data_IF_378551729007
#
_entry.id   IF_378551729007
#
_cell.length_a   1.000
_cell.length_b   1.000
_cell.length_c   1.000
_cell.angle_alpha   90.00
_cell.angle_beta   90.00
_cell.angle_gamma   90.00
#
_symmetry.space_group_name_H-M   'P 1'
#
loop_
_entity.id
_entity.type
_entity.pdbx_description
1 polymer ?
#
# COMPACT_ATOMS: atom_id res chain seq x y z
N UNK A 1 -10.19 17.70 -9.85
CA UNK A 1 -9.07 17.34 -10.44
C UNK A 1 -7.70 17.15 -10.15
N UNK A 2 -6.41 16.37 -10.39
CA UNK A 2 -5.36 16.09 -9.45
C UNK A 2 -4.67 17.58 -9.02
N UNK A 3 -5.08 18.69 -9.57
CA UNK A 3 -4.51 20.24 -9.17
C UNK A 3 -4.91 19.59 -7.67
N UNK A 4 -6.43 19.37 -7.79
CA UNK A 4 -7.41 20.04 -6.79
C UNK A 4 -7.55 18.65 -5.85
N UNK A 5 -7.14 17.44 -5.74
CA UNK A 5 -6.91 16.62 -5.11
C UNK A 5 -5.92 15.56 -5.82
N UNK A 6 -4.57 15.77 -5.38
CA UNK A 6 -3.71 14.58 -5.78
C UNK A 6 -3.68 13.23 -5.37
N UNK A 7 -4.56 12.76 -4.35
CA UNK A 7 -4.82 11.47 -3.89
C UNK A 7 -6.33 11.18 -4.62
N UNK A 8 -6.64 11.34 -5.65
CA UNK A 8 -8.03 11.39 -6.11
C UNK A 8 -7.14 10.21 -7.00
N UNK A 9 -7.87 8.99 -6.50
CA UNK A 9 -7.43 7.53 -7.00
C UNK A 9 -7.94 7.71 -8.62
N UNK A 10 -9.61 8.03 -8.85
CA UNK A 10 -9.32 7.72 -10.49
C UNK A 10 -9.23 8.68 -11.14
N UNK A 11 -8.43 9.92 -10.96
CA UNK A 11 -7.98 10.83 -11.96
C UNK A 11 -7.02 10.38 -12.10
N UNK A 12 -6.14 9.53 -10.94
CA UNK A 12 -4.39 9.52 -11.20
C UNK A 12 -4.88 8.24 -12.08
N UNK A 13 -5.51 6.74 -11.73
CA UNK A 13 -5.75 5.59 -12.65
C UNK A 13 -5.58 6.13 -14.31
N UNK A 14 -6.79 7.52 -14.03
CA UNK A 14 -7.04 7.78 -15.72
C UNK A 14 -5.80 8.18 -16.26
N UNK A 15 -5.04 9.08 -15.68
CA UNK A 15 -3.75 9.62 -15.91
C UNK A 15 -2.57 8.73 -16.58
N UNK A 16 -2.42 7.74 -15.15
CA UNK A 16 -1.66 6.46 -15.38
C UNK A 16 -1.63 5.77 -16.95
N UNK A 17 -2.91 5.51 -16.68
CA UNK A 17 -3.35 4.52 -18.23
C UNK A 17 -2.85 5.44 -19.24
N UNK A 18 -3.01 6.86 -19.60
CA UNK A 18 -2.91 7.70 -21.02
C UNK A 18 -1.70 7.34 -21.02
N UNK A 19 -0.39 7.68 -19.61
CA UNK A 19 0.86 7.66 -20.21
C UNK A 19 1.86 6.13 -20.13
N UNK A 20 1.01 5.19 -19.75
CA UNK A 20 1.15 3.85 -19.84
C UNK A 20 0.96 3.91 -21.66
N UNK A 21 -0.08 4.01 -22.18
CA UNK A 21 -0.25 3.61 -23.29
C UNK A 21 0.13 4.50 -24.09
N UNK A 22 0.48 5.88 -24.05
CA UNK A 22 1.82 6.45 -24.88
C UNK A 22 3.26 6.16 -24.75
N UNK A 23 3.75 5.74 -23.63
CA UNK A 23 4.90 5.24 -23.55
C UNK A 23 5.40 3.72 -24.20
N UNK A 24 4.37 3.25 -24.65
CA UNK A 24 4.11 1.55 -25.04
C UNK A 24 3.99 1.89 -26.71
N UNK A 25 3.99 3.43 -26.79
CA UNK A 25 3.22 3.37 -28.54
C UNK A 25 4.56 3.98 -28.90
N UNK A 26 5.34 4.96 -28.42
CA UNK A 26 6.52 5.39 -28.75
C UNK A 26 7.78 4.49 -28.72
N UNK A 27 7.57 3.78 -29.41
CA UNK A 27 8.79 2.96 -30.01
C UNK A 27 9.86 4.16 -30.35
N UNK A 28 10.80 3.87 -30.83
CA UNK A 28 12.15 5.33 -31.14
C UNK A 28 11.58 5.92 -32.90
N UNK A 29 11.03 6.96 -32.59
CA UNK A 29 11.16 7.66 -33.95
C UNK A 29 10.97 7.03 -35.31
N UNK A 30 10.16 5.86 -35.59
CA UNK A 30 10.09 5.59 -36.93
C UNK A 30 11.86 5.23 -37.34
N UNK A 31 12.95 5.18 -36.61
CA UNK A 31 14.12 4.74 -36.93
C UNK A 31 14.24 3.26 -37.57
N UNK A 32 14.40 3.12 -38.94
CA UNK A 32 14.11 1.82 -39.56
C UNK A 32 15.28 0.95 -39.11
N UNK A 33 16.52 1.29 -38.46
CA UNK A 33 17.35 0.92 -37.37
C UNK A 33 17.49 -0.01 -36.44
N UNK A 34 16.18 0.41 -35.59
CA UNK A 34 15.81 -0.07 -34.61
C UNK A 34 15.34 -1.31 -34.38
N UNK A 35 15.60 -2.07 -33.72
CA UNK A 35 14.90 -3.82 -33.48
C UNK A 35 13.34 -3.17 -33.36
N UNK A 36 12.42 -4.08 -33.41
CA UNK A 36 11.01 -3.91 -32.67
C UNK A 36 11.38 -4.28 -31.03
N UNK A 37 10.59 -3.36 -30.17
CA UNK A 37 10.40 -3.33 -28.76
C UNK A 37 9.54 -4.42 -28.62
N UNK A 38 10.41 -5.26 -27.93
CA UNK A 38 9.81 -6.63 -27.35
C UNK A 38 8.72 -6.11 -26.13
N UNK A 39 8.01 -7.08 -25.74
CA UNK A 39 6.90 -6.80 -24.97
C UNK A 39 7.43 -6.66 -23.88
N UNK A 40 8.76 -7.12 -23.13
CA UNK A 40 9.45 -6.33 -21.79
C UNK A 40 10.04 -4.79 -22.20
N UNK A 41 10.20 -4.41 -22.76
CA UNK A 41 10.72 -2.94 -23.18
C UNK A 41 9.45 -2.28 -23.12
N UNK A 42 8.71 -2.92 -23.48
CA UNK A 42 7.38 -1.79 -23.74
C UNK A 42 6.49 -2.03 -22.29
N UNK A 43 6.88 -2.90 -21.25
CA UNK A 43 6.25 -2.91 -20.41
C UNK A 43 7.03 -2.08 -19.08
N UNK A 44 8.58 -2.03 -19.18
CA UNK A 44 9.31 -1.35 -18.90
C UNK A 44 9.45 0.39 -18.88
N UNK A 45 9.16 0.74 -20.44
CA UNK A 45 8.52 1.77 -20.56
C UNK A 45 7.09 2.58 -19.88
N UNK A 46 6.38 1.43 -19.99
CA UNK A 46 5.37 2.24 -18.85
C UNK A 46 4.81 2.02 -18.09
N UNK A 47 6.01 1.38 -17.02
CA UNK A 47 6.00 1.34 -15.59
C UNK A 47 6.74 3.06 -15.30
N UNK A 48 7.99 2.78 -16.64
CA UNK A 48 9.39 4.10 -16.29
C UNK A 48 8.18 5.67 -16.25
N UNK A 49 6.91 5.57 -17.17
CA UNK A 49 6.15 6.29 -17.37
C UNK A 49 4.95 7.28 -16.04
N UNK A 50 4.75 5.72 -15.45
CA UNK A 50 3.64 6.25 -13.91
C UNK A 50 4.84 6.50 -12.85
N UNK A 51 6.21 5.35 -12.94
CA UNK A 51 7.20 6.12 -12.14
C UNK A 51 7.41 7.48 -12.24
N UNK A 52 7.96 8.44 -12.97
CA UNK A 52 8.22 9.69 -13.08
C UNK A 52 6.45 10.65 -13.13
N UNK A 53 5.66 9.46 -13.49
CA UNK A 53 4.04 10.93 -13.22
C UNK A 53 3.82 10.78 -11.70
N UNK A 54 4.15 9.46 -10.42
CA UNK A 54 4.49 9.51 -9.10
C UNK A 54 4.76 10.05 -8.81
N UNK A 55 6.16 10.02 -9.17
CA UNK A 55 7.10 11.50 -8.41
C UNK A 55 6.99 12.68 -8.79
N UNK A 56 6.78 13.18 -9.77
CA UNK A 56 5.86 14.26 -10.06
C UNK A 56 4.97 14.99 -8.98
N UNK A 57 4.14 13.99 -9.00
CA UNK A 57 2.82 14.11 -7.88
C UNK A 57 2.81 14.08 -6.80
N UNK A 58 3.91 13.42 -6.69
CA UNK A 58 4.58 13.32 -4.58
C UNK A 58 5.30 14.42 -4.22
N UNK A 59 5.60 15.22 -5.32
CA UNK A 59 6.22 16.56 -5.10
C UNK A 59 5.08 17.77 -4.31
N UNK A 60 3.82 17.12 -4.49
CA UNK A 60 2.94 17.96 -3.08
C UNK A 60 2.69 17.31 -1.78
N UNK A 61 3.17 18.28 -1.04
CA UNK A 61 2.86 17.90 0.57
C UNK A 61 1.82 17.14 1.09
N UNK A 62 0.69 16.99 0.21
CA UNK A 62 -0.69 16.53 0.32
C UNK A 62 -1.00 15.04 0.17
N UNK A 63 0.59 14.77 -0.72
CA UNK A 63 0.32 13.64 -1.83
C UNK A 63 0.59 12.64 -1.63
N UNK A 64 -0.66 11.80 -0.96
CA UNK A 64 0.37 10.41 -0.48
C UNK A 64 -0.27 8.80 -1.44
N UNK A 65 -1.19 9.12 -1.99
CA UNK A 65 -1.24 8.13 -3.17
C UNK A 65 -0.18 7.86 -4.02
N UNK A 66 0.06 8.97 -4.61
CA UNK A 66 1.51 8.64 -6.09
C UNK A 66 2.05 8.38 -5.20
N UNK A 67 2.38 8.18 -4.03
CA UNK A 67 4.13 7.74 -3.05
C UNK A 67 3.47 6.31 -2.98
N UNK A 68 2.02 5.54 -2.95
CA UNK A 68 1.51 4.34 -2.82
C UNK A 68 1.87 3.51 -4.19
N UNK A 69 1.36 4.41 -4.96
CA UNK A 69 1.49 4.04 -6.59
C UNK A 69 2.65 4.07 -6.90
N UNK A 70 3.77 4.91 -6.74
CA UNK A 70 5.31 4.68 -6.64
C UNK A 70 6.34 3.50 -6.13
N UNK A 71 5.71 3.38 -4.82
CA UNK A 71 5.82 2.05 -4.15
C UNK A 71 5.80 0.42 -4.67
N UNK A 72 4.32 0.89 -5.22
CA UNK A 72 4.19 -0.12 -6.12
C UNK A 72 4.73 -0.83 -7.17
N UNK A 73 5.09 -0.48 -7.74
CA UNK A 73 6.48 -0.27 -8.91
C UNK A 73 8.18 -0.92 -8.38
N UNK A 74 8.42 -0.34 -7.37
CA UNK A 74 9.50 -0.38 -6.55
C UNK A 74 9.31 -1.83 -5.68
N UNK A 75 8.46 -1.66 -5.22
CA UNK A 75 8.36 -3.10 -3.64
C UNK A 75 9.12 -4.28 -3.67
N UNK A 76 9.78 -4.44 -5.14
CA UNK A 76 10.56 -5.79 -5.53
C UNK A 76 12.02 -5.34 -5.55
N UNK A 77 12.15 -4.38 -6.00
CA UNK A 77 13.14 -3.98 -6.50
C UNK A 77 14.02 -2.90 -5.81
N UNK A 78 13.15 -1.93 -5.14
CA UNK A 78 14.01 -1.26 -4.22
C UNK A 78 13.20 -1.40 -3.07
N UNK A 79 13.98 -1.92 -2.05
CA UNK A 79 13.37 -2.30 -0.69
C UNK A 79 13.15 -0.62 -0.11
N UNK A 80 14.31 -0.18 0.59
CA UNK A 80 14.60 1.10 1.01
C UNK A 80 13.53 1.98 0.57
N UNK A 81 13.65 2.90 -0.65
CA UNK A 81 12.87 3.43 -1.50
C UNK A 81 11.59 3.20 -1.03
N UNK A 82 10.70 1.84 -1.24
CA UNK A 82 9.73 1.81 -0.73
C UNK A 82 9.36 1.73 0.17
N UNK A 83 10.00 1.62 1.59
CA UNK A 83 9.62 1.60 2.92
C UNK A 83 9.67 3.16 3.04
N UNK A 84 10.73 4.32 2.38
CA UNK A 84 10.53 5.43 2.98
C UNK A 84 8.99 6.01 2.62
N UNK A 85 8.70 5.56 1.20
CA UNK A 85 8.07 6.40 0.39
C UNK A 85 6.44 6.06 1.02
N UNK A 86 6.02 4.74 1.46
CA UNK A 86 4.94 4.10 2.31
C UNK A 86 5.22 4.82 3.60
N UNK A 87 6.11 5.16 4.35
CA UNK A 87 6.20 5.92 5.81
C UNK A 87 5.69 7.55 5.25
N UNK A 88 6.45 7.89 4.49
CA UNK A 88 5.83 9.01 4.13
C UNK A 88 4.37 9.14 3.47
N UNK A 89 3.72 8.40 3.01
CA UNK A 89 2.30 8.68 2.76
C UNK A 89 1.70 8.05 4.07
N UNK A 90 2.09 7.29 4.64
CA UNK A 90 1.10 7.33 6.10
C UNK A 90 1.26 8.65 7.03
N UNK A 91 2.22 9.36 7.09
CA UNK A 91 2.67 10.85 7.40
C UNK A 91 1.50 12.05 7.16
N UNK A 92 1.48 11.71 5.50
CA UNK A 92 0.49 12.94 4.56
C UNK A 92 -0.59 12.04 5.00
N UNK A 93 -1.29 11.13 5.42
CA UNK A 93 -2.95 11.12 5.68
C UNK A 93 -3.02 10.38 7.13
N UNK A 94 -3.88 11.75 7.30
CA UNK A 94 -4.14 11.42 8.78
C UNK A 94 -6.06 10.77 9.02
N UNK A 95 -6.28 10.19 7.93
CA UNK A 95 -7.19 9.72 8.17
C UNK A 95 -6.78 7.55 8.34
N UNK A 96 -5.31 7.23 7.72
CA UNK A 96 -4.82 6.19 8.04
C UNK A 96 -5.19 5.30 6.90
N UNK A 97 -6.04 5.86 5.85
CA UNK A 97 -5.78 5.25 4.64
C UNK A 97 -4.88 5.17 3.48
N UNK A 98 -3.89 5.64 3.62
CA UNK A 98 -2.54 5.30 3.28
C UNK A 98 -2.03 4.28 3.53
N UNK A 99 -1.86 4.38 5.42
CA UNK A 99 -1.90 3.21 5.88
C UNK A 99 -2.36 1.76 5.45
N UNK A 100 -3.30 1.82 5.44
CA UNK A 100 -3.94 0.92 4.91
C UNK A 100 -3.66 0.15 3.52
N UNK A 101 -3.12 0.82 2.79
CA UNK A 101 -2.92 0.36 1.41
C UNK A 101 -1.52 0.16 1.17
N UNK A 102 -0.48 0.80 2.18
CA UNK A 102 0.73 0.60 2.46
C UNK A 102 0.75 -1.03 3.49
N UNK A 103 0.05 -1.32 3.58
CA UNK A 103 0.18 -2.48 4.75
C UNK A 103 -0.32 -3.84 3.79
N UNK A 104 -1.66 -2.93 2.88
CA UNK A 104 -1.97 -4.64 1.76
C UNK A 104 -0.80 -4.59 1.00
N UNK A 105 0.05 -3.80 0.57
CA UNK A 105 0.92 -3.61 -0.04
C UNK A 105 2.02 -4.51 0.13
N UNK A 106 2.60 -4.24 1.60
CA UNK A 106 3.74 -5.09 1.52
C UNK A 106 3.01 -6.37 2.25
N UNK A 107 2.15 -6.66 2.38
CA UNK A 107 1.72 -7.96 2.87
C UNK A 107 1.09 -8.99 1.32
N UNK A 108 1.01 -8.43 0.60
CA UNK A 108 1.03 -9.19 -0.99
C UNK A 108 2.04 -9.23 -1.07
N UNK A 109 2.96 -8.36 -1.14
CA UNK A 109 4.43 -8.81 -1.29
C UNK A 109 5.49 -9.64 -0.80
N UNK A 110 4.77 -10.23 0.41
CA UNK A 110 5.18 -11.58 1.29
C UNK A 110 6.56 -10.57 2.16
N UNK A 111 5.74 -9.49 2.76
CA UNK A 111 6.49 -8.93 3.31
C UNK A 111 5.78 -8.53 4.98
N UNK A 112 5.45 -9.17 5.40
CA UNK A 112 4.27 -8.87 6.50
C UNK A 112 4.56 -8.40 7.77
N UNK A 113 6.06 -8.64 7.72
CA UNK A 113 7.08 -7.91 9.07
C UNK A 113 7.61 -6.45 8.48
N UNK A 114 8.00 -5.62 7.76
CA UNK A 114 7.81 -4.69 7.24
C UNK A 114 6.46 -3.99 7.61
N UNK A 115 5.12 -4.41 7.07
CA UNK A 115 4.14 -4.40 7.16
C UNK A 115 4.12 -3.41 8.51
N UNK A 116 4.17 -4.81 9.69
CA UNK A 116 3.90 -4.57 11.03
C UNK A 116 4.92 -3.10 11.93
N UNK A 117 6.24 -3.23 11.09
CA UNK A 117 7.35 -2.03 11.37
C UNK A 117 6.26 -0.84 10.94
N UNK A 118 6.20 -0.62 10.12
CA UNK A 118 5.48 0.92 9.62
C UNK A 118 3.83 0.72 10.70
N UNK A 119 3.16 -0.17 10.45
CA UNK A 119 1.79 -0.06 11.43
C UNK A 119 2.08 0.20 12.41
N UNK A 120 2.89 -0.62 13.53
CA UNK A 120 2.93 0.01 14.74
C UNK A 120 3.73 1.48 14.85
N UNK A 121 4.54 1.83 14.15
CA UNK A 121 4.68 3.47 14.62
C UNK A 121 3.80 4.44 14.12
N UNK A 122 2.75 4.47 13.02
CA UNK A 122 1.87 5.03 12.70
C UNK A 122 0.69 4.86 13.05
N UNK A 123 0.14 4.01 13.30
CA UNK A 123 -1.32 3.43 13.46
C UNK A 123 -2.09 4.19 14.81
N UNK A 124 -3.16 5.31 14.75
CA UNK A 124 -4.10 6.08 15.97
C UNK A 124 -5.28 5.14 16.47
N UNK A 125 -5.15 4.58 16.86
CA UNK A 125 -6.94 3.53 17.03
C UNK A 125 -8.04 4.88 16.87
N UNK A 126 -7.95 5.33 17.34
CA UNK A 126 -8.61 6.81 17.95
C UNK A 126 -8.68 8.06 16.50
N UNK A 127 -8.09 7.75 16.57
CA UNK A 127 -7.48 8.95 14.29
C UNK A 127 -8.23 7.72 13.11
N UNK A 128 -7.76 7.28 13.21
CA UNK A 128 -7.78 6.10 11.82
C UNK A 128 -8.63 5.67 11.68
N UNK A 129 -8.88 5.33 10.32
CA UNK A 129 -10.12 3.91 9.90
C UNK A 129 -9.70 2.49 10.60
N UNK A 130 -10.40 1.67 11.08
CA UNK A 130 -10.69 0.41 11.51
C UNK A 130 -10.27 -0.41 10.24
N UNK A 131 -10.44 -0.16 9.03
CA UNK A 131 -9.39 -1.01 8.63
C UNK A 131 -7.55 -1.04 8.52
N UNK A 132 -6.76 -0.39 9.54
CA UNK A 132 -6.09 -0.57 9.82
C UNK A 132 -5.52 -1.49 10.51
N UNK A 133 -6.48 -1.93 11.75
CA UNK A 133 -6.50 -3.24 12.40
C UNK A 133 -6.40 -3.99 11.36
N UNK A 134 -7.59 -4.10 10.92
CA UNK A 134 -7.42 -5.53 10.18
C UNK A 134 -6.48 -5.95 9.09
N UNK A 135 -5.63 -5.10 8.71
CA UNK A 135 -4.03 -5.12 7.71
C UNK A 135 -3.06 -5.31 8.79
N UNK A 136 -3.03 -5.02 10.21
CA UNK A 136 -2.45 -5.31 11.12
C UNK A 136 -2.13 -6.89 11.54
N UNK A 137 -3.82 -6.88 12.37
CA UNK A 137 -3.95 -8.60 12.70
C UNK A 137 -3.52 -9.50 11.25
N UNK A 138 -4.07 -9.57 10.09
CA UNK A 138 -3.57 -9.94 8.50
C UNK A 138 -2.13 -10.01 8.30
N UNK A 139 -1.44 -9.15 8.60
CA UNK A 139 0.58 -8.90 8.55
C UNK A 139 1.01 -9.71 10.01
N UNK A 140 0.37 -9.41 10.99
CA UNK A 140 0.51 -10.14 12.15
C UNK A 140 0.33 -11.84 12.36
N UNK A 141 -0.47 -12.70 11.86
CA UNK A 141 -0.90 -13.78 11.35
C UNK A 141 0.01 -14.06 10.27
N UNK A 142 0.60 -13.20 8.99
CA UNK A 142 1.44 -13.77 8.25
C UNK A 142 2.55 -14.29 8.65
N UNK A 143 3.26 -12.73 9.55
CA UNK A 143 4.21 -13.27 10.15
C UNK A 143 4.64 -14.59 11.24
N UNK A 144 3.56 -15.34 11.33
CA UNK A 144 3.36 -16.18 12.38
C UNK A 144 3.36 -15.09 13.86
N UNK A 145 2.24 -14.61 14.34
CA UNK A 145 3.02 -13.89 15.24
C UNK A 145 1.56 -13.32 15.88
N UNK A 146 0.59 -14.67 16.40
CA UNK A 146 -0.27 -14.64 16.50
C UNK A 146 -1.10 -13.73 18.08
N UNK A 147 -0.03 -13.50 19.23
CA UNK A 147 0.06 -12.76 20.16
C UNK A 147 -0.37 -11.02 19.77
N UNK A 148 0.73 -10.84 18.85
CA UNK A 148 0.57 -9.74 18.36
C UNK A 148 -0.96 -9.24 17.65
N UNK A 149 -1.08 -10.22 17.12
CA UNK A 149 -2.45 -10.20 16.02
C UNK A 149 -3.82 -10.18 16.85
N UNK A 150 -3.55 -10.54 18.54
CA UNK A 150 -4.58 -10.90 19.34
C UNK A 150 -4.50 -9.14 19.85
N UNK A 151 -3.17 -8.76 20.26
CA UNK A 151 -2.82 -7.54 20.59
C UNK A 151 -3.41 -6.26 20.15
N UNK A 152 -3.28 -6.20 18.37
CA UNK A 152 -4.03 -5.53 17.29
C UNK A 152 -5.31 -5.82 17.59
N UNK A 153 -6.22 -6.63 17.40
CA UNK A 153 -7.88 -6.95 17.89
C UNK A 153 -7.91 -6.18 19.08
N UNK A 154 -7.50 -6.31 20.16
CA UNK A 154 -7.33 -5.98 21.39
C UNK A 154 -7.73 -3.96 21.74
N UNK A 155 -7.02 -3.60 20.77
CA UNK A 155 -6.65 -2.29 20.53
C UNK A 155 -8.12 -1.84 19.52
N UNK A 156 -8.93 -2.60 19.13
CA UNK A 156 -10.32 -1.91 18.56
C UNK A 156 -11.42 -1.70 19.75
N UNK A 157 -11.15 -1.65 20.95
CA UNK A 157 -11.38 -1.23 22.41
C UNK A 157 -11.21 0.49 21.93
N UNK A 158 -10.22 0.68 21.59
CA UNK A 158 -9.96 1.98 21.37
C UNK A 158 -10.75 2.96 20.95
N UNK A 159 -11.55 2.43 19.76
CA UNK A 159 -12.34 3.24 18.55
C UNK A 159 -13.33 3.88 19.60
N UNK A 160 -13.65 5.07 19.11
CA UNK A 160 -15.26 6.10 19.55
C UNK A 160 -16.13 5.17 19.28
N UNK A 161 -16.65 5.01 18.11
CA UNK A 161 -17.70 4.07 18.17
C UNK A 161 -17.64 2.69 18.14
N UNK A 162 -18.18 2.17 19.15
CA UNK A 162 -18.04 0.39 19.19
C UNK A 162 -18.75 0.18 18.18
N UNK A 163 -19.99 0.50 18.16
CA UNK A 163 -20.94 -0.33 17.04
C UNK A 163 -20.32 -0.67 15.53
N UNK A 164 -19.51 0.33 15.52
CA UNK A 164 -19.51 0.59 13.98
C UNK A 164 -17.87 -0.29 13.70
N UNK A 165 -17.07 -1.00 14.57
CA UNK A 165 -16.29 -1.67 15.02
C UNK A 165 -16.77 -3.31 15.39
N UNK A 166 -18.00 -3.20 15.44
CA UNK A 166 -18.23 -4.87 15.94
C UNK A 166 -18.11 -5.63 14.98
N UNK A 167 -18.39 -6.30 13.77
CA UNK A 167 -18.33 -7.32 12.88
C UNK A 167 -16.84 -7.38 12.31
N UNK A 168 -16.10 -6.29 12.14
CA UNK A 168 -14.53 -6.16 12.12
C UNK A 168 -14.06 -6.93 13.25
N UNK A 169 -14.18 -6.57 14.30
CA UNK A 169 -13.93 -7.44 16.05
C UNK A 169 -13.96 -8.76 15.57
N UNK A 170 -15.23 -9.34 15.27
CA UNK A 170 -15.79 -11.06 15.50
C UNK A 170 -14.96 -11.51 13.86
N UNK A 171 -14.49 -10.94 13.46
CA UNK A 171 -14.18 -11.57 12.33
C UNK A 171 -12.61 -11.65 12.45
N UNK A 172 -12.25 -10.63 13.21
CA UNK A 172 -10.61 -10.72 13.17
C UNK A 172 -10.50 -11.35 14.24
N UNK A 173 -11.80 -11.70 15.64
CA UNK A 173 -11.37 -13.03 16.45
C UNK A 173 -11.36 -13.87 15.86
N UNK A 174 -12.01 -14.68 15.16
CA UNK A 174 -12.10 -15.89 14.35
C UNK A 174 -10.86 -15.93 13.78
N UNK A 175 -10.26 -15.29 13.16
CA UNK A 175 -8.29 -15.52 12.05
C UNK A 175 -7.72 -15.41 13.17
N UNK A 176 -7.79 -14.51 14.26
CA UNK A 176 -6.68 -15.02 15.32
C UNK A 176 -6.80 -16.18 16.34
N UNK A 177 -7.72 -16.55 16.42
CA UNK A 177 -8.25 -17.91 17.45
C UNK A 177 -7.48 -19.06 16.25
N UNK A 178 -7.71 -19.05 14.53
CA UNK A 178 -6.98 -20.23 14.15
C UNK A 178 -5.38 -20.07 13.88
N UNK A 179 -5.19 -19.01 13.91
CA UNK A 179 -3.74 -18.67 13.93
C UNK A 179 -3.09 -19.03 15.18
N UNK A 180 -3.84 -19.17 16.49
CA UNK A 180 -3.75 -19.61 17.94
C UNK A 180 -3.69 -20.84 17.67
N UNK A 181 -4.50 -21.86 17.11
CA UNK A 181 -4.84 -23.08 17.13
C UNK A 181 -3.78 -24.02 16.14
N UNK A 182 -3.23 -22.83 15.54
CA UNK A 182 -2.32 -23.47 13.84
C UNK A 182 -0.84 -23.75 14.76
N UNK A 183 -0.42 -22.79 15.82
CA UNK A 183 0.92 -22.67 16.67
C UNK A 183 1.04 -24.60 17.26
N UNK A 184 1.83 -25.35 16.85
CA UNK A 184 2.09 -26.00 17.54
C UNK A 184 2.43 -26.16 19.05
N UNK A 185 2.19 -26.61 19.83
CA UNK A 185 2.61 -26.07 21.28
C UNK A 185 3.85 -26.00 21.60
N UNK A 186 4.30 -25.12 22.39
CA UNK A 186 5.24 -24.90 23.24
C UNK A 186 4.83 -25.91 24.69
#
# INVERSE_FOLDING_TARGET
MLSDDPNNVRAFAALAEIVRRRAAETGPDGDPLTAPQDDAERQRAADLAVWSLGEELAGNPRAWYPLIEVARLSVRDDHEGTLRRLTTAAERDPSGTALVEALSLLREAGKPVDALGIGVGHWRPREHDPAVARQLVLAAVEADRPLDAKQYLANLDLYPDQASVRELREELAHVVAQAQQAMPGT
#
